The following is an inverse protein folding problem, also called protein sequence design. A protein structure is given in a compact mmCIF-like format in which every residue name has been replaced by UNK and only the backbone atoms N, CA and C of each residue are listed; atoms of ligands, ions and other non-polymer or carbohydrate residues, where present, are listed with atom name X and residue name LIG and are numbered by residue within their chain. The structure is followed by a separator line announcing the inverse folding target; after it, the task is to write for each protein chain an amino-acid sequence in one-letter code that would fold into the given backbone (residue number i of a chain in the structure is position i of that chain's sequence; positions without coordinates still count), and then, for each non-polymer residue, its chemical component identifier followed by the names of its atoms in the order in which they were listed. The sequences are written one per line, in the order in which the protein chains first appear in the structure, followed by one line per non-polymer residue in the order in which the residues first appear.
data_IF_707868108981
#
_entry.id   IF_707868108981
#
_cell.length_a   1.000
_cell.length_b   1.000
_cell.length_c   1.000
_cell.angle_alpha   90.00
_cell.angle_beta   90.00
_cell.angle_gamma   90.00
#
_symmetry.space_group_name_H-M   'P 1'
#
loop_
_entity.id
_entity.type
_entity.pdbx_description
1 polymer ?
#
# COMPACT_ATOMS: atom_id res chain seq x y z
N UNK A 1 -51.58 43.33 33.88
CA UNK A 1 -50.90 42.69 31.99
C UNK A 1 -49.38 42.95 32.69
N UNK A 2 -48.74 41.28 32.13
CA UNK A 2 -47.37 41.40 32.28
C UNK A 2 -46.72 40.94 30.96
N UNK A 3 -46.11 41.79 30.47
CA UNK A 3 -45.48 42.05 29.25
C UNK A 3 -44.31 41.44 29.20
N UNK A 4 -43.97 40.63 28.86
CA UNK A 4 -42.31 39.88 27.75
C UNK A 4 -41.06 40.52 28.87
N UNK A 5 -40.88 39.02 29.26
CA UNK A 5 -39.55 38.41 29.41
C UNK A 5 -38.65 38.75 28.27
N UNK A 6 -38.16 39.28 28.43
CA UNK A 6 -36.30 39.84 27.81
C UNK A 6 -35.54 38.76 27.91
N UNK A 7 -35.60 37.71 27.79
CA UNK A 7 -34.16 36.75 27.67
C UNK A 7 -33.64 36.96 27.05
N UNK A 8 -32.84 37.51 27.45
CA UNK A 8 -31.21 37.90 27.01
C UNK A 8 -31.29 36.52 26.31
N UNK A 9 -30.55 36.43 24.91
CA UNK A 9 -30.13 35.40 24.50
C UNK A 9 -29.03 35.51 24.39
N UNK A 10 -28.59 34.58 25.65
CA UNK A 10 -27.12 34.43 25.82
C UNK A 10 -26.97 33.30 25.37
N UNK A 11 -25.90 33.26 24.20
CA UNK A 11 -25.65 32.09 23.10
C UNK A 11 -25.21 30.79 23.63
N UNK A 12 -26.09 30.08 24.14
CA UNK A 12 -26.24 28.55 24.62
C UNK A 12 -24.65 28.17 24.35
N UNK A 13 -23.92 28.46 25.03
CA UNK A 13 -21.96 27.96 24.89
C UNK A 13 -22.35 26.42 25.35
N UNK A 14 -23.00 25.73 25.23
CA UNK A 14 -23.69 24.48 25.40
C UNK A 14 -23.12 23.58 23.80
N UNK A 15 -23.60 24.66 22.80
CA UNK A 15 -24.00 24.34 21.53
C UNK A 15 -22.99 24.49 20.71
N UNK A 16 -21.75 25.28 21.10
CA UNK A 16 -20.93 25.89 20.59
C UNK A 16 -19.93 25.00 20.89
N UNK A 17 -19.54 24.07 22.02
CA UNK A 17 -19.11 23.04 22.94
C UNK A 17 -18.83 21.73 21.36
N UNK A 18 -19.45 21.95 20.46
CA UNK A 18 -20.31 20.92 19.61
C UNK A 18 -19.66 20.83 18.26
N UNK A 19 -19.75 21.66 17.85
CA UNK A 19 -19.23 22.16 16.05
C UNK A 19 -18.18 21.50 15.80
N UNK A 20 -17.07 22.35 16.67
CA UNK A 20 -15.62 22.50 16.37
C UNK A 20 -15.55 21.24 16.67
N UNK A 21 -15.45 20.88 18.38
CA UNK A 21 -15.10 19.57 18.52
C UNK A 21 -15.85 18.08 17.17
N UNK A 22 -16.61 18.09 16.87
CA UNK A 22 -17.57 17.61 16.16
C UNK A 22 -16.34 17.42 14.67
N UNK A 23 -16.22 18.22 14.06
CA UNK A 23 -15.22 18.79 13.02
C UNK A 23 -14.01 18.16 13.10
N UNK A 24 -13.32 18.21 14.27
CA UNK A 24 -12.25 18.13 14.42
C UNK A 24 -12.28 16.70 14.56
N UNK A 25 -13.23 15.62 15.33
CA UNK A 25 -13.55 14.20 15.63
C UNK A 25 -13.06 14.03 14.33
N UNK A 26 -14.24 14.22 13.54
CA UNK A 26 -14.57 13.99 11.62
C UNK A 26 -13.46 14.04 10.92
N UNK A 27 -12.72 14.96 11.00
CA UNK A 27 -11.35 15.21 10.30
C UNK A 27 -10.51 14.60 10.86
N UNK A 28 -10.33 13.71 12.20
CA UNK A 28 -8.95 12.55 12.49
C UNK A 28 -9.59 11.81 11.78
N UNK A 29 -10.58 11.16 12.20
CA UNK A 29 -11.18 9.78 11.84
C UNK A 29 -10.45 9.64 9.84
N UNK A 30 -11.35 10.61 9.36
CA UNK A 30 -10.87 10.60 7.75
C UNK A 30 -9.55 10.47 7.57
N UNK A 31 -8.73 11.61 8.17
CA UNK A 31 -6.91 11.16 8.41
C UNK A 31 -6.18 9.92 8.50
N UNK A 32 -6.77 9.27 9.86
CA UNK A 32 -6.47 8.50 10.34
C UNK A 32 -6.75 7.29 9.06
N UNK A 33 -8.12 7.28 8.48
CA UNK A 33 -8.50 6.21 7.89
C UNK A 33 -7.39 6.37 6.68
N UNK A 34 -7.32 7.34 6.06
CA UNK A 34 -6.45 7.65 4.72
C UNK A 34 -4.83 7.07 5.36
N UNK A 35 -4.59 7.64 6.30
CA UNK A 35 -3.46 6.81 6.52
C UNK A 35 -3.18 5.46 6.87
N UNK A 36 -4.21 4.58 7.15
CA UNK A 36 -4.61 3.63 7.54
C UNK A 36 -4.70 2.74 6.08
N UNK A 37 -5.37 3.34 5.41
CA UNK A 37 -5.53 3.10 3.84
C UNK A 37 -3.63 3.08 3.14
N UNK A 38 -3.28 4.45 2.74
CA UNK A 38 -2.18 3.81 2.41
C UNK A 38 -1.05 3.49 3.35
N UNK A 39 -0.66 2.91 4.27
CA UNK A 39 0.18 2.05 5.13
C UNK A 39 -0.50 0.85 4.81
N UNK A 40 -1.50 -0.06 4.86
CA UNK A 40 -2.05 -1.51 3.96
C UNK A 40 -1.44 -1.34 2.70
N UNK A 41 -1.32 -0.38 1.48
CA UNK A 41 -1.06 -0.03 0.17
C UNK A 41 0.57 -0.26 0.01
N UNK A 42 1.52 0.56 1.15
CA UNK A 42 2.64 0.39 1.60
C UNK A 42 3.38 -0.51 1.98
N UNK A 43 2.73 -1.30 2.68
CA UNK A 43 2.34 -2.48 2.94
C UNK A 43 2.64 -3.79 2.12
N UNK A 44 1.49 -3.73 1.59
CA UNK A 44 1.27 -5.10 0.24
C UNK A 44 2.13 -4.26 -0.49
N UNK A 45 2.83 -3.62 -1.29
CA UNK A 45 3.68 -2.83 -2.21
C UNK A 45 5.09 -3.35 -1.45
N UNK A 46 5.56 -3.38 -0.67
CA UNK A 46 6.64 -4.02 0.20
C UNK A 46 6.49 -5.82 0.25
N UNK A 47 5.41 -5.90 0.78
CA UNK A 47 5.53 -7.45 0.84
C UNK A 47 5.30 -8.39 -0.61
N UNK A 48 4.95 -7.96 -1.62
CA UNK A 48 5.16 -8.10 -3.24
C UNK A 48 6.98 -7.60 -3.47
N UNK A 49 7.34 -6.45 -3.43
CA UNK A 49 8.84 -6.57 -3.20
C UNK A 49 9.55 -7.78 -2.97
N UNK A 50 9.53 -7.78 -1.92
CA UNK A 50 9.96 -8.58 -0.97
C UNK A 50 9.88 -10.33 -1.76
N UNK A 51 9.03 -10.06 -2.12
CA UNK A 51 8.70 -11.43 -2.79
C UNK A 51 9.09 -11.89 -4.12
N UNK A 52 8.65 -10.77 -5.10
CA UNK A 52 9.68 -10.74 -6.43
C UNK A 52 11.29 -10.89 -5.51
N UNK A 53 11.48 -9.91 -4.87
CA UNK A 53 13.02 -10.02 -4.71
C UNK A 53 13.32 -11.61 -4.37
N UNK A 54 12.66 -12.51 -3.57
CA UNK A 54 13.26 -13.67 -2.95
C UNK A 54 13.04 -14.59 -4.45
N UNK A 55 11.89 -14.63 -5.52
CA UNK A 55 11.99 -15.14 -6.26
C UNK A 55 13.17 -14.52 -7.68
N UNK A 56 13.59 -13.43 -7.92
CA UNK A 56 14.49 -13.37 -8.32
C UNK A 56 15.73 -13.34 -7.70
N UNK A 57 16.16 -13.33 -6.65
CA UNK A 57 17.23 -13.65 -6.12
C UNK A 57 17.52 -15.34 -5.91
N UNK A 58 16.64 -16.32 -5.67
CA UNK A 58 16.53 -17.57 -6.01
C UNK A 58 16.83 -18.31 -8.00
N UNK A 59 16.36 -17.36 -8.20
CA UNK A 59 16.24 -17.32 -9.94
C UNK A 59 17.79 -17.19 -10.49
N UNK A 60 18.45 -16.14 -9.46
CA UNK A 60 19.93 -15.97 -10.29
C UNK A 60 20.58 -16.90 -9.43
N UNK A 61 20.34 -16.99 -7.96
CA UNK A 61 21.10 -18.40 -7.37
C UNK A 61 21.43 -19.57 -8.45
N UNK A 62 20.23 -19.82 -9.01
CA UNK A 62 20.16 -21.16 -9.41
C UNK A 62 20.78 -21.03 -10.87
N UNK A 63 20.63 -20.00 -11.32
CA UNK A 63 21.11 -19.63 -13.00
C UNK A 63 22.98 -19.58 -12.66
N UNK A 64 23.12 -19.05 -12.07
CA UNK A 64 24.49 -18.95 -11.35
C UNK A 64 25.42 -20.27 -10.84
N UNK A 65 24.56 -21.01 -10.48
CA UNK A 65 24.72 -22.70 -9.81
C UNK A 65 24.62 -23.51 -11.06
N UNK A 66 23.72 -23.01 -11.95
CA UNK A 66 23.56 -24.53 -13.50
C UNK A 66 24.74 -23.80 -14.38
N UNK A 67 25.21 -22.37 -14.40
CA UNK A 67 26.61 -22.01 -15.51
C UNK A 67 28.05 -22.15 -15.02
N UNK A 68 28.27 -22.77 -13.55
CA UNK A 68 29.16 -22.94 -12.85
C UNK A 68 29.41 -24.23 -12.88
N UNK A 69 28.05 -25.24 -12.70
CA UNK A 69 28.49 -26.51 -12.78
C UNK A 69 28.18 -27.44 -13.99
N UNK A 70 29.48 -27.70 -14.69
CA UNK A 70 29.49 -28.75 -16.05
C UNK A 70 28.54 -30.02 -15.40
N UNK A 71 27.23 -29.81 -15.67
CA UNK A 71 26.31 -30.48 -15.65
C UNK A 71 25.05 -30.99 -15.42
N UNK A 72 24.26 -29.65 -14.99
CA UNK A 72 23.44 -29.04 -15.04
C UNK A 72 22.26 -28.91 -16.29
N UNK A 73 21.35 -29.52 -15.94
CA UNK A 73 20.35 -29.87 -16.95
C UNK A 73 19.70 -28.41 -17.63
N UNK A 74 19.84 -28.31 -18.87
CA UNK A 74 19.15 -26.82 -19.54
C UNK A 74 17.73 -26.97 -19.18
N UNK A 75 17.25 -27.76 -19.16
CA UNK A 75 15.83 -27.49 -17.86
C UNK A 75 15.93 -26.56 -16.35
N UNK A 76 17.06 -26.46 -15.48
CA UNK A 76 16.89 -26.05 -14.90
C UNK A 76 17.53 -24.27 -14.69
N UNK A 77 18.48 -24.23 -16.29
CA UNK A 77 18.60 -23.10 -16.19
C UNK A 77 17.52 -22.19 -17.15
N UNK A 78 16.81 -22.81 -18.04
CA UNK A 78 15.70 -22.54 -18.10
C UNK A 78 14.46 -21.70 -16.90
N UNK A 79 14.56 -22.64 -16.29
CA UNK A 79 13.72 -22.66 -15.01
C UNK A 79 14.35 -20.89 -14.17
N UNK A 80 15.83 -21.25 -13.86
CA UNK A 80 16.16 -20.02 -13.54
C UNK A 80 16.48 -18.91 -14.26
N UNK A 81 15.98 -18.71 -14.92
CA UNK A 81 16.43 -17.43 -15.84
C UNK A 81 14.58 -17.12 -15.72
N UNK A 82 13.18 -18.00 -15.86
CA UNK A 82 11.87 -17.60 -15.57
C UNK A 82 11.11 -17.35 -14.29
N UNK A 83 12.59 -17.80 -13.50
CA UNK A 83 11.77 -17.45 -11.45
C UNK A 83 12.77 -16.08 -11.88
N UNK A 84 13.95 -15.42 -12.57
CA UNK A 84 14.33 -14.30 -12.31
C UNK A 84 13.44 -13.25 -12.64
N UNK A 85 13.04 -13.26 -14.35
CA UNK A 85 12.26 -12.63 -14.91
C UNK A 85 10.77 -12.38 -14.32
N UNK A 86 9.87 -13.28 -13.46
CA UNK A 86 9.28 -13.42 -12.76
C UNK A 86 9.25 -12.49 -11.42
N UNK A 87 9.97 -12.64 -11.01
CA UNK A 87 10.22 -11.73 -9.86
C UNK A 87 11.39 -10.23 -10.03
N UNK A 88 11.55 -9.96 -11.07
CA UNK A 88 11.99 -8.79 -11.30
C UNK A 88 10.54 -8.29 -11.74
N UNK A 89 9.69 -8.76 -13.24
CA UNK A 89 8.49 -8.25 -13.39
C UNK A 89 7.77 -7.81 -12.28
N UNK A 90 7.72 -8.83 -10.92
CA UNK A 90 6.76 -8.19 -9.91
C UNK A 90 7.02 -6.93 -8.96
N UNK A 91 8.99 -7.47 -8.86
CA UNK A 91 9.22 -5.91 -8.33
C UNK A 91 8.83 -4.65 -8.96
N UNK A 92 9.50 -4.95 -10.29
CA UNK A 92 8.94 -3.30 -11.53
C UNK A 92 7.30 -2.91 -11.54
N UNK A 93 6.70 -4.02 -11.78
CA UNK A 93 5.06 -4.00 -11.49
C UNK A 93 4.75 -3.25 -10.17
N UNK A 94 4.91 -3.43 -8.67
CA UNK A 94 4.71 -2.68 -7.46
C UNK A 94 5.64 -2.09 -7.36
N UNK A 95 6.61 -1.24 -8.23
CA UNK A 95 7.13 -0.25 -7.35
C UNK A 95 6.50 0.73 -9.10
N UNK A 96 5.37 0.50 -9.93
CA UNK A 96 5.12 0.95 -11.06
C UNK A 96 6.47 1.77 -12.06
N UNK A 97 7.23 0.84 -11.89
CA UNK A 97 8.40 0.92 -13.02
C UNK A 97 7.57 0.25 -14.56
N UNK A 98 7.07 -0.61 -14.80
CA UNK A 98 6.62 -1.73 -15.15
C UNK A 98 4.89 -1.47 -15.52
N UNK A 99 4.27 -1.28 -16.46
CA UNK A 99 2.36 -1.24 -16.56
C UNK A 99 2.12 -2.64 -16.20
N UNK A 100 1.30 -2.69 -15.24
CA UNK A 100 0.57 -4.09 -14.94
C UNK A 100 -0.02 -4.63 -16.09
N UNK A 101 0.32 -5.70 -16.83
CA UNK A 101 -0.53 -6.30 -17.64
C UNK A 101 -2.03 -6.46 -17.85
N UNK A 102 -2.52 -6.11 -16.50
CA UNK A 102 -4.22 -5.96 -16.59
C UNK A 102 -4.34 -4.39 -17.35
N UNK A 103 -3.47 -3.39 -17.39
CA UNK A 103 -3.72 -2.17 -18.06
C UNK A 103 -3.68 -2.45 -19.72
N UNK A 104 -3.54 -3.65 -20.08
CA UNK A 104 -3.02 -3.40 -21.72
C UNK A 104 -3.94 -4.44 -22.53
N UNK A 105 -5.51 -4.65 -21.83
CA UNK A 105 -6.77 -5.27 -22.07
C UNK A 105 -7.77 -4.06 -21.80
#
# INVERSE_FOLDING_TARGET
MPSDRSRDTEPDSRTAVDVSDLDQEALYRTVRQAVQDAILDAVGTIALVAVGGALAFAGASLFVRTATESGLSIGFLTAGIWLLAIGLYVVGSSLGAVQPVRDWL
#
